data_IF_700140181655
#
_entry.id   IF_700140181655
#
_cell.length_a   1.000
_cell.length_b   1.000
_cell.length_c   1.000
_cell.angle_alpha   90.00
_cell.angle_beta   90.00
_cell.angle_gamma   90.00
#
_symmetry.space_group_name_H-M   'P 1'
#
loop_
_entity.id
_entity.type
_entity.pdbx_description
1 polymer ?
#
# COMPACT_ATOMS: atom_id res chain seq x y z
N UNK A 1 11.45 14.02 10.50
CA UNK A 1 11.50 13.29 9.61
C UNK A 1 10.73 13.37 8.47
N UNK A 2 11.54 12.46 7.47
CA UNK A 2 10.18 12.69 6.24
C UNK A 2 9.53 11.45 6.55
N UNK A 3 8.09 10.83 6.41
CA UNK A 3 7.14 10.13 6.15
C UNK A 3 7.74 8.99 4.92
N UNK A 4 7.68 7.75 5.51
CA UNK A 4 8.17 7.13 4.24
C UNK A 4 6.54 5.85 4.42
N UNK A 5 6.35 5.83 2.74
CA UNK A 5 4.99 4.62 2.74
C UNK A 5 6.00 4.05 1.32
N UNK A 6 5.39 2.80 1.18
CA UNK A 6 5.57 1.59 0.70
C UNK A 6 4.59 1.33 -0.17
N UNK A 7 4.48 1.14 -1.67
CA UNK A 7 3.50 1.04 -2.88
C UNK A 7 3.27 0.23 -3.17
N UNK A 8 2.78 -1.05 -3.55
CA UNK A 8 2.52 -1.92 -4.21
C UNK A 8 1.70 -1.62 -5.64
N UNK A 9 1.67 -1.27 -6.78
CA UNK A 9 1.30 -0.53 -8.20
C UNK A 9 1.50 -1.23 -9.13
N UNK A 10 1.23 -1.43 -10.05
CA UNK A 10 1.79 -2.17 -11.13
C UNK A 10 1.87 -1.53 -12.69
N UNK A 11 0.33 -0.27 -12.52
CA UNK A 11 0.65 0.34 -13.66
C UNK A 11 1.15 1.54 -13.35
N UNK A 12 2.52 1.98 -14.13
CA UNK A 12 3.55 2.90 -14.16
C UNK A 12 2.84 4.31 -14.38
N UNK A 13 1.36 4.45 -14.72
CA UNK A 13 0.98 5.79 -14.49
C UNK A 13 0.68 6.15 -13.38
N UNK A 14 0.25 5.27 -12.80
CA UNK A 14 -0.41 5.29 -11.21
C UNK A 14 0.76 5.56 -10.44
N UNK A 15 1.75 4.92 -10.64
CA UNK A 15 2.98 5.02 -9.76
C UNK A 15 3.24 6.48 -9.90
N UNK A 16 3.76 6.57 -11.14
CA UNK A 16 4.05 7.69 -10.90
C UNK A 16 3.72 9.24 -10.43
N UNK A 17 1.95 8.93 -10.63
CA UNK A 17 1.18 10.45 -10.24
C UNK A 17 1.06 10.01 -8.69
N UNK A 18 1.79 8.71 -8.13
CA UNK A 18 2.00 8.22 -6.59
C UNK A 18 3.27 9.23 -5.92
N UNK A 19 4.18 9.10 -6.87
CA UNK A 19 5.43 9.60 -6.86
C UNK A 19 5.39 10.83 -6.79
N UNK A 20 5.10 11.40 -7.78
CA UNK A 20 4.77 13.26 -8.14
C UNK A 20 3.98 13.24 -6.94
N UNK A 21 3.16 12.91 -6.40
CA UNK A 21 2.33 13.62 -5.14
C UNK A 21 3.25 13.49 -3.81
N UNK A 22 3.61 12.61 -3.81
CA UNK A 22 4.44 12.24 -2.38
C UNK A 22 5.63 12.79 -3.03
N UNK A 23 6.63 13.08 -3.78
CA UNK A 23 7.68 14.46 -3.62
C UNK A 23 7.19 15.99 -3.18
N UNK A 24 5.86 16.08 -4.06
CA UNK A 24 5.14 17.04 -3.27
C UNK A 24 4.81 17.35 -1.76
N UNK A 25 4.71 16.45 -0.93
CA UNK A 25 3.99 16.20 0.31
C UNK A 25 5.28 15.60 0.78
N UNK A 26 6.89 16.10 0.59
CA UNK A 26 8.09 15.68 1.24
C UNK A 26 7.87 14.34 1.90
N UNK A 27 6.87 13.15 1.28
CA UNK A 27 6.65 12.01 1.28
C UNK A 27 7.68 11.10 0.47
N UNK A 28 8.86 9.95 1.32
CA UNK A 28 9.56 8.78 0.37
C UNK A 28 8.66 8.23 0.61
N UNK A 29 8.49 7.72 -1.30
CA UNK A 29 8.05 6.25 -1.48
C UNK A 29 8.92 5.58 -1.97
N UNK A 30 8.57 4.05 -2.19
CA UNK A 30 9.26 2.95 -2.71
C UNK A 30 7.94 2.46 -3.51
N UNK A 31 8.50 1.30 -4.35
CA UNK A 31 8.05 0.50 -5.47
C UNK A 31 8.82 -0.62 -5.42
N UNK A 32 8.60 -1.53 -4.38
CA UNK A 32 9.33 -3.15 -4.63
C UNK A 32 8.51 -3.68 -5.42
N UNK A 33 9.03 -4.41 -5.92
CA UNK A 33 8.88 -5.21 -7.70
C UNK A 33 8.43 -6.80 -6.90
N UNK A 34 8.57 -7.19 -5.77
CA UNK A 34 8.31 -8.65 -5.10
C UNK A 34 8.62 -8.58 -4.01
N UNK A 35 7.76 -10.04 -3.58
CA UNK A 35 7.51 -10.21 -2.14
C UNK A 35 8.51 -10.01 -1.13
N UNK A 36 9.66 -10.58 -1.50
CA UNK A 36 11.06 -10.77 -0.63
C UNK A 36 11.41 -9.09 -0.36
N UNK A 37 11.39 -8.57 -1.83
CA UNK A 37 12.27 -6.91 -1.88
C UNK A 37 11.06 -6.27 -0.51
N UNK A 38 10.19 -6.20 -0.78
CA UNK A 38 8.78 -5.86 0.01
C UNK A 38 9.10 -6.36 1.06
N UNK A 39 9.73 -7.52 1.66
CA UNK A 39 9.36 -7.56 3.27
C UNK A 39 10.74 -7.21 3.72
N UNK A 40 11.84 -6.75 2.67
CA UNK A 40 12.68 -6.42 3.39
C UNK A 40 12.98 -5.15 3.40
N UNK A 41 12.31 -4.06 2.69
CA UNK A 41 11.95 -2.97 2.59
C UNK A 41 10.98 -2.41 3.87
N UNK A 42 9.86 -3.36 4.36
CA UNK A 42 9.46 -2.86 5.42
C UNK A 42 9.67 -2.82 7.07
N UNK A 43 10.75 -4.51 6.73
CA UNK A 43 11.31 -4.22 8.02
C UNK A 43 12.73 -3.18 8.18
N UNK A 44 13.32 -2.86 7.29
CA UNK A 44 14.27 -2.13 7.05
C UNK A 44 13.80 -0.55 7.33
N UNK A 45 12.70 -0.28 6.49
CA UNK A 45 12.49 1.38 6.94
C UNK A 45 11.32 1.46 7.61
N UNK A 46 10.79 0.62 8.07
CA UNK A 46 9.35 0.49 8.99
C UNK A 46 8.83 1.43 8.89
N UNK A 47 7.68 1.66 7.60
CA UNK A 47 7.09 2.62 6.57
C UNK A 47 5.89 2.94 7.46
N UNK A 48 5.23 4.52 7.27
CA UNK A 48 3.94 4.98 8.06
C UNK A 48 2.71 4.17 7.43
N UNK A 49 3.08 3.51 6.40
CA UNK A 49 1.95 2.88 5.66
C UNK A 49 2.12 2.10 4.70
N UNK A 50 1.75 1.10 4.03
CA UNK A 50 1.77 0.34 3.02
C UNK A 50 0.35 0.29 2.05
N UNK A 51 1.30 0.82 0.75
CA UNK A 51 -0.48 0.58 0.05
C UNK A 51 -0.62 -0.36 -1.18
N UNK A 52 -1.63 -1.35 -1.32
CA UNK A 52 -1.34 -1.90 -2.26
C UNK A 52 -2.38 -1.85 -2.88
N UNK A 53 -2.25 -2.15 -4.49
CA UNK A 53 -3.09 -2.40 -5.46
C UNK A 53 -3.84 -3.80 -5.31
N UNK A 54 -5.17 -3.88 -5.26
CA UNK A 54 -5.60 -4.96 -4.71
C UNK A 54 -5.95 -6.20 -5.89
N UNK A 55 -5.61 -5.60 -7.08
CA UNK A 55 -5.48 -5.96 -8.35
C UNK A 55 -4.20 -6.27 -9.48
N UNK A 56 -3.25 -6.20 -7.95
CA UNK A 56 -1.53 -6.59 -8.85
C UNK A 56 -1.58 -7.93 -8.99
N UNK A 57 -0.85 -7.77 -10.21
CA UNK A 57 -0.66 -9.22 -10.23
C UNK A 57 1.14 -9.81 -10.55
N UNK A 58 1.11 -8.56 -9.64
CA UNK A 58 2.97 -9.13 -9.75
C UNK A 58 3.75 -9.31 -8.61
N UNK A 59 2.34 -9.10 -7.52
CA UNK A 59 2.75 -9.67 -6.26
C UNK A 59 0.86 -9.71 -5.93
N UNK A 60 0.97 -10.96 -4.92
CA UNK A 60 0.34 -11.00 -4.04
C UNK A 60 -0.66 -10.23 -3.26
N UNK A 61 -1.61 -9.44 -3.09
CA UNK A 61 -2.00 -8.44 -1.97
C UNK A 61 -2.07 -9.04 -0.25
N UNK A 62 -2.86 -10.07 -0.71
CA UNK A 62 -3.55 -11.04 0.50
C UNK A 62 -1.89 -12.24 1.06
N UNK A 63 -1.38 -12.31 0.33
CA UNK A 63 0.11 -12.85 1.12
C UNK A 63 0.77 -11.71 1.47
N UNK A 64 0.85 -10.25 0.99
CA UNK A 64 1.34 -9.41 1.67
C UNK A 64 0.53 -9.41 3.20
N UNK A 65 -0.03 -9.19 3.41
CA UNK A 65 -0.90 -8.62 4.50
C UNK A 65 -1.02 -9.85 5.68
N UNK A 66 -0.85 -11.49 5.01
CA UNK A 66 -0.93 -12.37 5.92
C UNK A 66 0.97 -12.36 6.34
N UNK A 67 1.52 -11.83 5.57
CA UNK A 67 2.79 -11.78 6.11
C UNK A 67 3.66 -10.66 6.77
N UNK A 68 2.97 -9.77 6.91
CA UNK A 68 3.12 -8.44 7.61
C UNK A 68 2.52 -8.70 9.27
N UNK A 69 1.19 -8.83 9.11
CA UNK A 69 0.46 -9.35 10.23
C UNK A 69 0.72 -10.26 11.30
N UNK A 70 1.44 -11.64 10.53
CA UNK A 70 2.30 -12.52 11.39
C UNK A 70 3.29 -12.16 11.81
N UNK A 71 4.41 -11.15 11.67
CA UNK A 71 5.33 -10.83 11.94
C UNK A 71 5.10 -9.82 12.78
N UNK A 72 5.70 -9.81 14.43
CA UNK A 72 5.72 -9.06 15.00
C UNK A 72 5.88 -7.80 14.57
N UNK A 73 6.98 -7.36 14.49
CA UNK A 73 7.91 -6.44 14.06
C UNK A 73 6.92 -5.41 13.12
N UNK A 74 6.30 -5.55 12.24
CA UNK A 74 5.46 -5.56 11.07
C UNK A 74 4.19 -5.15 11.09
N UNK A 75 3.18 -6.18 12.49
CA UNK A 75 2.20 -6.00 12.25
C UNK A 75 1.32 -5.20 12.84
N UNK A 76 2.04 -3.66 13.16
CA UNK A 76 1.36 -2.67 13.51
C UNK A 76 1.25 -1.36 12.12
N UNK A 77 1.88 -1.92 11.37
CA UNK A 77 2.19 -0.85 10.32
C UNK A 77 0.80 -1.12 9.43
N UNK A 78 0.01 0.24 9.21
CA UNK A 78 -0.59 0.19 8.44
C UNK A 78 -1.06 -0.18 7.28
N UNK A 79 -2.29 -1.21 6.40
CA UNK A 79 -2.35 -1.35 5.11
C UNK A 79 -3.52 -0.93 4.94
N UNK A 80 -3.29 -0.10 3.64
CA UNK A 80 -4.06 0.49 2.86
C UNK A 80 -4.58 -0.03 1.32
N UNK A 81 -5.48 -1.45 1.13
CA UNK A 81 -5.51 -1.63 -0.28
C UNK A 81 -6.88 -0.90 -1.21
N UNK A 82 -6.80 -0.54 -2.32
CA UNK A 82 -7.25 -0.17 -3.42
C UNK A 82 -7.75 -1.26 -4.50
N UNK A 83 -9.03 -0.74 -5.11
CA UNK A 83 -9.35 -1.66 -5.92
C UNK A 83 -9.67 -0.76 -7.28
N UNK A 84 -10.08 -1.23 -8.57
CA UNK A 84 -9.64 -0.62 -10.01
C UNK A 84 -11.26 -1.35 -10.18
N UNK A 85 -11.72 -2.82 -9.87
CA UNK A 85 -12.63 -3.60 -9.97
C UNK A 85 -13.25 -3.86 -9.26
N UNK A 86 -14.48 -3.83 -8.95
CA UNK A 86 -15.56 -4.19 -7.54
C UNK A 86 -15.40 -5.78 -8.03
N UNK A 87 -15.52 -6.28 -6.96
CA UNK A 87 -14.76 -7.70 -6.87
C UNK A 87 -15.00 -7.77 -5.16
N UNK A 88 -16.05 -8.56 -4.93
CA UNK A 88 -16.45 -8.40 -3.86
C UNK A 88 -15.87 -9.74 -2.57
N UNK A 89 -15.89 -10.67 -3.65
CA UNK A 89 -14.62 -11.84 -2.64
C UNK A 89 -13.29 -11.32 -2.40
N UNK A 90 -12.90 -10.41 -3.20
CA UNK A 90 -11.80 -9.99 -3.04
C UNK A 90 -11.48 -8.77 -2.14
N UNK A 91 -12.01 -7.96 -1.78
CA UNK A 91 -12.51 -7.21 -0.30
C UNK A 91 -12.31 -7.73 0.13
N UNK A 92 -13.65 -8.42 0.78
CA UNK A 92 -13.62 -9.32 1.91
C UNK A 92 -12.51 -10.01 2.31
N UNK A 93 -12.19 -11.01 1.29
CA UNK A 93 -10.40 -11.76 1.41
C UNK A 93 -9.31 -10.45 2.02
N UNK A 94 -9.45 -9.31 1.51
CA UNK A 94 -8.33 -8.45 1.74
C UNK A 94 -8.58 -7.90 3.52
N UNK A 95 -10.05 -7.51 3.70
CA UNK A 95 -10.27 -7.13 5.22
C UNK A 95 -10.14 -8.30 6.04
N UNK A 96 -10.31 -10.12 5.83
CA UNK A 96 -10.02 -10.79 6.47
C UNK A 96 -8.43 -11.18 6.80
N UNK A 97 -7.56 -10.94 5.61
CA UNK A 97 -5.75 -10.93 5.79
C UNK A 97 -5.17 -10.07 6.72
N UNK A 98 -6.03 -8.81 7.06
CA UNK A 98 -5.37 -7.74 7.98
C UNK A 98 -5.30 -6.34 6.86
N UNK A 99 -6.23 -6.23 6.21
CA UNK A 99 -6.11 -4.85 5.55
C UNK A 99 -6.69 -4.09 6.58
N UNK A 100 -6.47 -2.78 6.58
CA UNK A 100 -7.19 -1.68 7.88
C UNK A 100 -8.26 -0.79 7.41
N UNK A 101 -7.64 -0.89 6.04
CA UNK A 101 -9.02 -0.11 4.86
C UNK A 101 -8.68 -0.84 3.50
N UNK A 102 -10.20 -0.49 3.37
CA UNK A 102 -10.21 -1.27 1.48
C UNK A 102 -10.83 -0.19 0.92
N UNK A 103 -10.61 0.65 -0.03
CA UNK A 103 -11.08 1.91 -0.86
C UNK A 103 -11.06 1.31 -2.45
N UNK A 104 -12.30 1.96 -3.08
CA UNK A 104 -12.27 2.08 -4.75
C UNK A 104 -11.02 3.29 -5.18
N UNK A 105 -10.54 3.00 -6.25
CA UNK A 105 -9.50 3.68 -6.91
C UNK A 105 -9.68 4.84 -7.02
N UNK A 106 -10.92 5.33 -7.20
CA UNK A 106 -11.47 6.49 -7.45
C UNK A 106 -11.32 7.68 -5.93
N UNK A 107 -11.74 6.99 -4.79
CA UNK A 107 -11.34 7.21 -3.32
C UNK A 107 -10.00 7.56 -3.28
N UNK A 108 -8.99 6.71 -3.44
CA UNK A 108 -7.81 7.15 -3.39
C UNK A 108 -7.00 7.87 -3.93
N UNK A 109 -7.46 7.84 -5.03
CA UNK A 109 -6.68 8.90 -6.38
C UNK A 109 -7.46 10.25 -5.51
N UNK A 110 -8.61 10.46 -5.01
CA UNK A 110 -8.99 11.37 -4.65
C UNK A 110 -8.62 12.54 -3.45
N UNK A 111 -7.72 11.29 -3.14
CA UNK A 111 -7.14 12.05 -1.19
C UNK A 111 -6.25 11.45 -0.66
N UNK A 112 -5.57 10.62 -2.33
CA UNK A 112 -3.88 10.89 -2.15
C UNK A 112 -3.30 11.49 -1.89
N UNK A 113 -3.03 13.13 -1.90
CA UNK A 113 -2.21 14.06 -0.59
C UNK A 113 -2.33 13.45 0.50
N UNK A 114 -3.52 13.49 0.84
CA UNK A 114 -3.74 13.47 2.90
C UNK A 114 -3.39 11.93 3.19
N UNK A 115 -3.50 10.90 1.80
CA UNK A 115 -3.07 9.22 2.61
C UNK A 115 -1.84 9.63 3.05
N UNK A 116 -0.87 9.93 2.08
CA UNK A 116 0.50 9.80 1.72
C UNK A 116 0.84 10.89 2.97
N UNK A 117 0.59 11.88 3.40
CA UNK A 117 0.82 12.64 4.42
C UNK A 117 0.58 12.19 5.76
N UNK A 118 -0.37 11.39 5.80
CA UNK A 118 -1.23 11.06 6.82
C UNK A 118 -1.95 12.12 7.57
N UNK A 119 -2.53 12.74 6.87
CA UNK A 119 -3.61 13.63 7.09
C UNK A 119 -5.39 13.27 7.38
N UNK A 120 -5.36 12.31 6.64
CA UNK A 120 -7.10 11.91 6.40
C UNK A 120 -7.34 11.41 7.29
#
# INVERSE_FOLDING_TARGET
MARTVIAIVDDLFFASKIRGTAEQAGVAVSFPRGIELLKEAVARDQPSLVICDLNSQRINPIEVAQALKANERTSHIPLLGFFSHVQTELQIAAEQSGFDRVIPRSAFARFLPQILSGTE
#
